data_IF_547745292509
#
_entry.id   IF_547745292509
#
_cell.length_a   1.000
_cell.length_b   1.000
_cell.length_c   1.000
_cell.angle_alpha   90.00
_cell.angle_beta   90.00
_cell.angle_gamma   90.00
#
_symmetry.space_group_name_H-M   'P 1'
#
loop_
_entity.id
_entity.type
_entity.pdbx_description
1 polymer ?
#
# COMPACT_ATOMS: atom_id res chain seq x y z
N UNK A 1 10.70 -20.98 0.40
CA UNK A 1 9.39 -20.58 -0.61
C UNK A 1 10.04 -18.93 -0.21
N UNK A 2 10.00 -18.27 -1.23
CA UNK A 2 10.62 -16.43 -1.06
C UNK A 2 8.38 -16.13 -0.13
N UNK A 3 8.92 -14.81 0.16
CA UNK A 3 7.82 -14.49 0.94
C UNK A 3 6.44 -13.91 -0.46
N UNK A 4 7.60 -13.54 -1.51
CA UNK A 4 6.64 -13.00 -2.55
C UNK A 4 5.87 -14.35 -2.80
N UNK A 5 6.17 -15.47 -3.14
CA UNK A 5 5.60 -16.72 -3.37
C UNK A 5 4.65 -17.24 -2.60
N UNK A 6 4.71 -16.97 -0.90
CA UNK A 6 4.24 -17.31 -0.23
C UNK A 6 2.49 -16.32 -0.29
N UNK A 7 2.87 -15.25 -0.30
CA UNK A 7 1.40 -14.42 -0.65
C UNK A 7 1.02 -14.39 -1.94
N UNK A 8 1.44 -15.04 -2.99
CA UNK A 8 0.44 -15.39 -4.39
C UNK A 8 0.06 -16.37 -4.37
N UNK A 9 0.28 -17.65 -3.56
CA UNK A 9 0.32 -18.85 -3.46
C UNK A 9 -1.56 -19.51 -3.09
N UNK A 10 -1.66 -18.55 -2.16
CA UNK A 10 -2.98 -18.39 -2.31
C UNK A 10 -4.14 -17.93 -3.58
N UNK A 11 -3.27 -16.55 -4.47
CA UNK A 11 -4.17 -16.30 -5.70
C UNK A 11 -4.30 -17.88 -6.48
N UNK A 12 -2.94 -18.26 -6.69
CA UNK A 12 -2.78 -19.51 -7.50
C UNK A 12 -3.87 -20.70 -7.14
N UNK A 13 -4.26 -20.94 -5.43
CA UNK A 13 -5.18 -22.13 -5.57
C UNK A 13 -6.37 -21.69 -5.60
N UNK A 14 -6.84 -20.54 -5.51
CA UNK A 14 -8.26 -19.45 -5.86
C UNK A 14 -8.60 -19.93 -7.34
N UNK A 15 -7.43 -19.95 -8.17
CA UNK A 15 -7.34 -19.76 -9.92
C UNK A 15 -7.40 -21.24 -10.21
N UNK A 16 -6.95 -22.29 -9.37
CA UNK A 16 -7.27 -23.65 -9.65
C UNK A 16 -8.65 -23.87 -9.19
N UNK A 17 -9.11 -23.63 -8.10
CA UNK A 17 -10.82 -23.73 -7.54
C UNK A 17 -11.86 -23.55 -8.74
N UNK A 18 -11.39 -21.88 -9.27
CA UNK A 18 -12.34 -21.32 -10.39
C UNK A 18 -11.75 -21.70 -11.92
N UNK A 19 -11.32 -22.53 -12.04
CA UNK A 19 -10.74 -22.49 -13.31
C UNK A 19 -10.13 -21.49 -14.06
N UNK A 20 -9.22 -20.74 -13.65
CA UNK A 20 -9.27 -19.39 -14.43
C UNK A 20 -7.45 -19.83 -14.94
N UNK A 21 -7.22 -19.11 -15.78
CA UNK A 21 -5.55 -19.68 -16.30
C UNK A 21 -4.95 -18.65 -15.78
N UNK A 22 -5.23 -17.51 -15.57
CA UNK A 22 -4.61 -16.13 -15.16
C UNK A 22 -5.24 -15.18 -13.76
N UNK A 23 -4.46 -14.43 -13.06
CA UNK A 23 -5.02 -13.71 -12.14
C UNK A 23 -4.63 -12.16 -12.40
N UNK A 24 -4.90 -10.97 -12.34
CA UNK A 24 -4.78 -9.40 -12.48
C UNK A 24 -4.91 -8.76 -11.55
N UNK A 25 -3.76 -8.43 -10.58
CA UNK A 25 -3.66 -7.64 -9.60
C UNK A 25 -3.44 -6.09 -10.50
N UNK A 26 -4.29 -5.11 -10.03
CA UNK A 26 -4.53 -3.61 -10.22
C UNK A 26 -4.39 -2.96 -9.13
N UNK A 27 -4.98 -3.05 -8.22
CA UNK A 27 -5.34 -2.23 -7.02
C UNK A 27 -4.10 -1.82 -6.24
N UNK A 28 -3.87 -0.96 -6.17
CA UNK A 28 -2.68 -0.39 -5.26
C UNK A 28 -2.55 -1.50 -3.64
N UNK A 29 -3.30 -1.40 -2.92
CA UNK A 29 -3.23 -2.11 -1.60
C UNK A 29 -2.60 -3.43 -1.92
N UNK A 30 -3.63 -4.19 -2.88
CA UNK A 30 -3.37 -5.18 -3.37
C UNK A 30 -1.97 -5.72 -3.28
N UNK A 31 -1.59 -5.41 -4.86
CA UNK A 31 -0.26 -5.22 -5.42
C UNK A 31 0.97 -4.73 -4.13
N UNK A 32 0.28 -3.88 -3.54
CA UNK A 32 1.74 -3.21 -2.37
C UNK A 32 1.99 -4.65 -1.17
N UNK A 33 0.75 -5.17 -1.16
CA UNK A 33 0.64 -6.14 -0.28
C UNK A 33 1.36 -7.05 -0.80
N UNK A 34 1.10 -7.65 -2.43
CA UNK A 34 1.82 -8.67 -2.89
C UNK A 34 3.02 -8.86 -2.86
N UNK A 35 3.44 -7.79 -4.04
CA UNK A 35 4.94 -7.37 -3.68
C UNK A 35 6.44 -7.15 -2.21
N UNK A 36 5.68 -6.66 -1.15
CA UNK A 36 5.58 -6.10 -0.13
C UNK A 36 6.43 -4.80 -0.60
N UNK A 37 6.15 -3.81 -1.44
CA UNK A 37 6.60 -2.71 -2.13
C UNK A 37 5.99 -1.79 -2.45
N UNK A 38 6.18 -0.49 -3.01
CA UNK A 38 5.16 0.49 -2.89
C UNK A 38 4.98 0.61 -4.75
N UNK A 39 3.82 0.28 -5.10
CA UNK A 39 3.00 0.16 -6.48
C UNK A 39 2.18 1.46 -6.92
N UNK A 40 2.87 2.50 -6.16
CA UNK A 40 2.19 4.02 -6.33
C UNK A 40 2.88 4.82 -6.85
N UNK A 41 2.39 5.57 -7.79
CA UNK A 41 3.33 7.12 -8.13
C UNK A 41 2.54 7.90 -7.20
N UNK A 42 1.71 8.24 -8.09
CA UNK A 42 1.07 9.66 -6.71
C UNK A 42 -0.40 8.53 -5.63
N UNK A 43 -0.01 9.12 -4.55
CA UNK A 43 -0.60 8.13 -3.36
C UNK A 43 -1.98 8.23 -3.45
N UNK A 44 -2.99 8.90 -4.29
CA UNK A 44 -4.42 9.59 -4.10
C UNK A 44 -5.30 8.89 -5.16
N UNK A 45 -4.69 7.46 -6.10
CA UNK A 45 -5.18 6.83 -6.75
C UNK A 45 -4.89 5.60 -6.45
N UNK A 46 -5.97 4.58 -6.75
CA UNK A 46 -6.25 3.49 -6.12
C UNK A 46 -5.55 2.17 -7.03
N UNK A 47 -5.80 3.21 -8.71
CA UNK A 47 -5.16 2.17 -9.94
C UNK A 47 -3.36 2.09 -8.99
N UNK A 48 -2.92 1.03 -8.80
CA UNK A 48 -1.20 0.95 -9.52
C UNK A 48 -0.61 1.55 -10.74
N UNK A 49 0.39 1.85 -10.35
CA UNK A 49 1.36 2.50 -11.27
C UNK A 49 1.74 0.73 -12.45
N UNK A 50 1.06 -0.14 -12.25
CA UNK A 50 1.45 -1.37 -13.07
C UNK A 50 0.37 -2.28 -12.48
N UNK A 51 0.40 -3.67 -13.70
CA UNK A 51 -0.81 -4.82 -13.69
C UNK A 51 -0.31 -5.41 -13.03
N UNK A 52 -0.01 -6.98 -12.07
CA UNK A 52 0.57 -8.10 -11.89
C UNK A 52 0.02 -8.61 -12.17
N UNK A 53 0.20 -9.59 -13.34
CA UNK A 53 -0.43 -11.07 -13.78
C UNK A 53 0.31 -12.27 -13.42
N UNK A 54 -0.35 -12.62 -12.34
CA UNK A 54 -0.32 -14.16 -12.24
C UNK A 54 -0.55 -15.21 -13.09
N UNK A 55 0.21 -16.22 -13.42
CA UNK A 55 -0.19 -17.53 -13.65
C UNK A 55 -0.05 -18.33 -12.96
N UNK A 56 -0.18 -19.76 -13.18
CA UNK A 56 0.43 -21.12 -12.38
C UNK A 56 1.67 -21.26 -11.79
N UNK A 57 2.62 -20.76 -13.02
CA UNK A 57 3.88 -21.25 -13.01
C UNK A 57 4.59 -19.64 -13.11
N UNK A 58 4.04 -18.41 -13.28
CA UNK A 58 4.70 -17.12 -13.43
C UNK A 58 3.84 -16.00 -12.64
N UNK A 59 4.79 -14.88 -12.70
CA UNK A 59 3.96 -13.44 -12.38
C UNK A 59 5.20 -12.63 -13.17
N UNK A 60 4.02 -11.54 -13.53
CA UNK A 60 4.77 -10.84 -14.62
C UNK A 60 3.99 -9.24 -14.18
N UNK A 61 4.95 -8.25 -14.00
CA UNK A 61 4.12 -6.70 -13.63
C UNK A 61 4.31 -6.34 -15.29
N UNK A 62 3.29 -5.64 -15.77
CA UNK A 62 3.20 -4.71 -16.86
C UNK A 62 3.19 -3.58 -16.67
N UNK A 63 4.04 -2.31 -16.66
CA UNK A 63 4.00 -1.59 -16.51
C UNK A 63 4.51 -0.73 -17.89
N UNK A 64 4.40 1.19 -17.82
CA UNK A 64 5.20 1.88 -18.77
C UNK A 64 6.62 1.93 -18.50
N UNK A 65 7.15 2.43 -19.77
CA UNK A 65 8.61 2.76 -20.02
C UNK A 65 9.48 4.04 -19.13
N UNK A 66 8.11 4.37 -18.48
CA UNK A 66 8.56 5.51 -17.29
C UNK A 66 9.13 4.66 -16.39
N UNK A 67 7.91 4.03 -15.59
CA UNK A 67 8.17 3.13 -14.19
C UNK A 67 8.86 1.86 -14.10
N UNK A 68 9.22 1.26 -15.30
CA UNK A 68 9.76 0.40 -15.31
C UNK A 68 11.17 0.18 -14.77
N UNK A 69 12.39 1.09 -14.60
CA UNK A 69 13.16 1.30 -14.38
C UNK A 69 13.14 1.28 -12.74
N UNK A 70 12.90 1.76 -12.28
CA UNK A 70 12.23 2.35 -10.53
C UNK A 70 11.68 1.21 -10.36
N UNK A 71 10.77 0.57 -11.00
CA UNK A 71 10.22 -0.94 -10.02
C UNK A 71 11.02 -1.99 -10.10
N UNK A 72 12.07 -2.10 -11.49
CA UNK A 72 12.73 -3.39 -11.54
C UNK A 72 13.54 -3.30 -9.77
N UNK A 73 14.70 -2.05 -9.76
CA UNK A 73 15.53 -1.34 -8.80
C UNK A 73 15.26 -1.49 -7.77
N UNK A 74 13.96 -1.28 -7.14
CA UNK A 74 13.60 -0.62 -5.89
C UNK A 74 12.59 -1.93 -5.27
N UNK A 75 11.64 -2.22 -5.68
CA UNK A 75 10.62 -2.34 -5.39
C UNK A 75 9.87 -3.99 -5.84
N UNK A 76 10.43 -4.45 -6.70
CA UNK A 76 9.69 -5.64 -7.26
C UNK A 76 10.90 -6.65 -7.02
N UNK A 77 10.04 -7.89 -6.54
CA UNK A 77 10.96 -9.36 -5.89
C UNK A 77 11.67 -9.96 -7.28
N UNK A 78 12.80 -10.52 -6.97
CA UNK A 78 13.49 -10.85 -8.31
C UNK A 78 12.23 -12.01 -9.24
N UNK A 79 11.60 -13.09 -8.08
CA UNK A 79 10.89 -13.76 -9.17
C UNK A 79 10.29 -13.02 -10.10
N UNK A 80 9.70 -11.50 -9.65
CA UNK A 80 8.81 -10.79 -10.91
C UNK A 80 9.57 -10.60 -12.71
N UNK A 81 9.08 -11.30 -13.60
CA UNK A 81 9.06 -10.34 -14.65
C UNK A 81 8.67 -9.50 -14.99
N UNK A 82 9.46 -8.60 -15.90
CA UNK A 82 8.87 -7.16 -16.45
C UNK A 82 8.38 -6.98 -17.95
N UNK A 83 7.22 -6.34 -17.90
CA UNK A 83 6.97 -6.48 -19.58
C UNK A 83 6.55 -4.97 -19.57
N UNK A 84 7.53 -4.17 -19.79
CA UNK A 84 7.57 -3.01 -20.21
C UNK A 84 6.42 -2.67 -21.74
N UNK A 85 5.99 -1.41 -21.76
CA UNK A 85 5.08 -1.06 -22.91
C UNK A 85 5.03 0.28 -22.71
N UNK A 86 4.65 0.94 -24.24
CA UNK A 86 4.82 2.43 -24.46
C UNK A 86 3.48 2.61 -23.58
N UNK A 87 3.42 4.60 -22.79
CA UNK A 87 2.62 4.79 -22.05
C UNK A 87 1.60 5.33 -22.84
N UNK A 88 1.23 4.69 -23.99
CA UNK A 88 -0.04 5.27 -25.06
C UNK A 88 -0.39 3.95 -25.03
N UNK A 89 -0.36 3.04 -24.88
CA UNK A 89 -0.53 1.24 -24.90
C UNK A 89 -1.25 1.12 -23.45
N UNK A 90 -2.46 0.80 -23.56
CA UNK A 90 -2.86 0.20 -22.24
C UNK A 90 -2.57 -1.10 -22.09
N UNK A 91 -2.71 -1.08 -20.49
CA UNK A 91 -2.40 -2.58 -20.18
C UNK A 91 -3.49 -3.51 -20.26
N UNK A 92 -5.05 -3.40 -20.25
CA UNK A 92 -5.68 -4.60 -20.93
C UNK A 92 -5.02 -5.35 -22.03
N UNK A 93 -4.37 -5.00 -23.47
CA UNK A 93 -4.33 -5.63 -24.48
C UNK A 93 -2.66 -6.38 -24.07
N UNK A 94 -2.40 -6.29 -22.75
CA UNK A 94 -1.59 -7.31 -22.08
C UNK A 94 -1.80 -8.46 -21.55
N UNK A 95 -3.11 -8.65 -20.94
CA UNK A 95 -3.69 -9.82 -20.47
C UNK A 95 -3.53 -11.03 -21.84
N UNK A 96 -3.55 -12.38 -21.17
CA UNK A 96 -3.49 -13.31 -22.45
C UNK A 96 -4.73 -13.43 -22.95
N UNK A 97 -4.41 -13.81 -24.40
CA UNK A 97 -5.39 -13.79 -25.26
C UNK A 97 -6.71 -15.26 -24.97
N UNK A 98 -7.71 -15.08 -25.23
CA UNK A 98 -8.54 -16.17 -24.65
C UNK A 98 -8.42 -17.18 -23.78
N UNK A 99 -7.52 -16.63 -22.48
CA UNK A 99 -7.58 -17.21 -20.98
C UNK A 99 -8.97 -16.44 -20.27
N UNK A 100 -8.98 -17.37 -19.58
CA UNK A 100 -9.84 -16.91 -18.45
C UNK A 100 -9.78 -16.57 -16.90
N UNK A 101 -9.72 -15.18 -17.30
CA UNK A 101 -8.79 -13.88 -16.25
C UNK A 101 -9.82 -13.83 -14.81
N UNK A 102 -9.09 -14.06 -14.04
CA UNK A 102 -9.42 -13.40 -12.48
C UNK A 102 -8.73 -12.03 -12.13
N UNK A 103 -9.61 -11.23 -11.86
CA UNK A 103 -8.78 -9.73 -11.18
C UNK A 103 -9.88 -9.32 -9.86
N UNK A 104 -9.12 -8.62 -9.10
CA UNK A 104 -9.15 -7.62 -8.04
C UNK A 104 -10.11 -6.51 -8.02
N UNK A 105 -9.82 -6.09 -9.65
CA UNK A 105 -10.89 -4.92 -10.26
C UNK A 105 -11.67 -5.22 -11.12
N UNK A 106 -13.12 -4.88 -11.81
CA UNK A 106 -14.21 -5.38 -12.36
C UNK A 106 -13.49 -4.73 -14.03
N UNK A 107 -14.11 -5.51 -14.69
CA UNK A 107 -13.31 -5.39 -16.53
C UNK A 107 -14.40 -6.27 -17.15
N UNK A 108 -14.55 -5.86 -18.97
CA UNK A 108 -15.47 -6.61 -19.58
C UNK A 108 -14.93 -7.94 -19.62
N UNK A 109 -13.36 -8.49 -19.65
CA UNK A 109 -12.87 -9.52 -19.95
C UNK A 109 -12.31 -10.61 -18.78
N UNK A 110 -13.05 -9.73 -17.70
CA UNK A 110 -11.92 -10.54 -16.45
C UNK A 110 -13.56 -10.45 -15.42
N UNK A 111 -12.88 -11.86 -14.50
CA UNK A 111 -14.26 -12.00 -13.08
C UNK A 111 -13.41 -11.68 -12.44
N UNK A 112 -14.48 -10.71 -11.69
CA UNK A 112 -14.26 -9.63 -10.58
C UNK A 112 -14.27 -10.60 -9.16
N UNK A 113 -13.01 -10.51 -8.38
CA UNK A 113 -12.79 -11.33 -7.40
C UNK A 113 -12.26 -10.74 -6.31
N UNK A 114 -12.76 -9.17 -6.34
CA UNK A 114 -12.06 -8.49 -5.58
C UNK A 114 -12.19 -8.78 -3.52
N UNK A 115 -13.20 -9.54 -3.54
CA UNK A 115 -13.36 -9.82 -1.99
C UNK A 115 -12.59 -11.09 -1.86
N UNK A 116 -12.66 -11.63 -2.81
CA UNK A 116 -11.87 -13.05 -2.20
C UNK A 116 -10.05 -12.92 -2.10
N UNK A 117 -9.97 -11.76 -2.91
CA UNK A 117 -8.19 -10.74 -2.07
C UNK A 117 -7.87 -10.44 -1.36
N UNK A 118 -9.44 -9.82 -1.01
CA UNK A 118 -9.42 -9.02 0.99
C UNK A 118 -9.43 -10.04 1.68
N UNK A 119 -10.05 -11.09 1.52
CA UNK A 119 -10.27 -12.33 2.42
C UNK A 119 -8.34 -13.06 2.51
N UNK A 120 -8.32 -12.85 1.16
CA UNK A 120 -6.81 -13.32 1.08
C UNK A 120 -5.79 -12.97 1.68
N UNK A 121 -5.96 -11.48 1.36
CA UNK A 121 -4.46 -10.36 2.30
C UNK A 121 -4.76 -10.22 3.68
N UNK A 122 -6.50 -10.44 4.19
CA UNK A 122 -6.57 -10.87 5.50
C UNK A 122 -5.88 -12.02 6.64
N UNK A 123 -4.91 -12.50 6.02
CA UNK A 123 -4.16 -13.78 6.49
C UNK A 123 -2.97 -13.52 6.28
N UNK A 124 -2.00 -13.26 7.10
CA UNK A 124 -0.80 -12.90 7.13
C UNK A 124 0.01 -13.81 7.31
N UNK A 125 0.96 -13.71 6.66
CA UNK A 125 2.48 -14.43 6.69
C UNK A 125 3.32 -14.22 8.16
N UNK A 126 4.50 -15.25 8.46
CA UNK A 126 5.19 -14.57 9.81
C UNK A 126 5.96 -13.46 9.58
N UNK A 127 6.65 -13.38 8.02
CA UNK A 127 7.59 -12.53 7.67
C UNK A 127 6.24 -10.97 8.11
N UNK A 128 4.81 -10.69 7.52
CA UNK A 128 4.19 -9.24 7.43
C UNK A 128 3.99 -9.43 9.51
N UNK A 129 3.96 -10.45 9.81
CA UNK A 129 3.68 -10.09 10.94
C UNK A 129 4.89 -9.32 11.84
N UNK A 130 6.12 -10.18 11.72
CA UNK A 130 7.29 -9.16 11.72
C UNK A 130 7.45 -7.86 11.31
N UNK A 131 7.45 -7.35 10.10
CA UNK A 131 7.26 -6.18 9.44
C UNK A 131 6.21 -5.54 10.12
N UNK A 132 4.99 -6.36 10.88
CA UNK A 132 3.99 -4.99 11.28
C UNK A 132 4.38 -5.20 12.69
N UNK A 133 5.03 -5.56 13.59
CA UNK A 133 5.60 -5.02 14.72
C UNK A 133 7.03 -4.11 14.73
N UNK A 134 7.95 -4.18 14.22
CA UNK A 134 8.66 -3.44 13.73
C UNK A 134 8.18 -2.09 13.29
N UNK A 135 7.08 -1.97 12.41
CA UNK A 135 6.68 -0.54 11.89
C UNK A 135 5.69 0.01 12.91
N UNK A 136 4.96 -0.99 13.72
CA UNK A 136 4.82 -0.40 15.02
C UNK A 136 4.91 0.49 16.13
N UNK A 137 6.24 -0.72 16.05
CA UNK A 137 7.41 0.00 17.39
C UNK A 137 8.15 1.10 16.97
N UNK A 138 8.75 1.17 15.24
CA UNK A 138 9.60 2.50 14.72
C UNK A 138 8.61 3.79 14.72
N UNK A 139 6.84 3.73 14.50
CA UNK A 139 5.76 4.61 14.51
C UNK A 139 5.63 5.53 15.99
N UNK A 140 5.91 4.15 16.93
CA UNK A 140 5.31 4.66 18.54
C UNK A 140 6.63 5.46 19.03
N UNK A 141 8.26 5.22 18.60
CA UNK A 141 9.06 5.95 18.78
C UNK A 141 9.22 7.49 17.85
N UNK A 142 9.12 7.27 17.05
CA UNK A 142 8.62 8.73 16.15
C UNK A 142 7.90 9.62 16.66
N UNK A 143 6.37 9.06 16.85
CA UNK A 143 5.44 9.63 17.50
C UNK A 143 5.98 10.22 18.79
N UNK A 144 6.16 9.49 19.39
CA UNK A 144 6.80 10.21 21.17
C UNK A 144 8.20 11.12 21.25
N UNK A 145 8.88 11.14 19.84
CA UNK A 145 10.03 11.78 20.19
C UNK A 145 9.50 13.27 19.32
N UNK A 146 8.50 12.86 18.57
CA UNK A 146 8.17 14.42 18.03
C UNK A 146 6.99 15.19 18.88
N UNK A 147 6.36 14.36 19.75
CA UNK A 147 5.54 14.69 20.41
C UNK A 147 6.02 15.34 22.00
N UNK A 148 7.34 15.03 22.05
CA UNK A 148 8.03 16.00 23.38
C UNK A 148 8.42 16.78 22.84
N UNK A 149 8.45 17.18 21.67
CA UNK A 149 9.09 18.68 21.07
C UNK A 149 7.99 19.61 20.95
N UNK A 150 6.89 19.46 21.23
CA UNK A 150 5.53 20.11 21.25
C UNK A 150 5.30 20.68 22.42
N UNK A 151 4.94 22.31 22.16
CA UNK A 151 4.72 23.50 23.06
C UNK A 151 3.38 23.70 23.09
N UNK A 152 2.79 24.91 23.56
CA UNK A 152 1.06 24.97 24.30
C UNK A 152 0.74 26.12 22.96
N UNK A 153 1.92 26.45 22.19
CA UNK A 153 1.60 27.92 21.77
C UNK A 153 1.68 27.33 20.21
N UNK A 154 2.24 26.22 20.08
CA UNK A 154 2.06 25.51 18.30
C UNK A 154 0.27 25.39 18.02
N UNK A 155 0.30 25.36 16.66
CA UNK A 155 -0.71 25.02 16.05
C UNK A 155 -1.09 23.59 15.49
N UNK A 156 -2.15 23.51 15.69
CA UNK A 156 -2.42 21.59 15.07
C UNK A 156 -1.46 21.22 13.55
N UNK A 157 -1.49 22.36 12.77
CA UNK A 157 -0.44 22.23 11.88
C UNK A 157 0.97 22.11 12.00
N UNK A 158 1.84 22.96 13.22
CA UNK A 158 3.19 23.06 13.39
C UNK A 158 3.37 21.28 13.97
N UNK A 159 2.30 20.98 14.96
CA UNK A 159 2.24 19.47 15.52
C UNK A 159 2.22 18.39 14.15
N UNK A 160 1.47 18.63 13.66
CA UNK A 160 1.34 17.49 12.02
C UNK A 160 2.75 17.84 11.42
N UNK A 161 3.67 18.88 11.44
CA UNK A 161 5.00 18.86 10.48
C UNK A 161 5.80 18.39 11.00
N UNK A 162 6.05 17.95 12.99
CA UNK A 162 6.58 17.74 13.31
C UNK A 162 6.90 16.06 13.46
N UNK A 163 5.64 15.31 13.19
CA UNK A 163 5.35 14.29 13.58
C UNK A 163 5.53 14.03 12.06
N UNK A 164 5.28 14.46 10.99
CA UNK A 164 5.63 13.92 9.84
C UNK A 164 6.64 13.71 9.56
N UNK A 165 7.81 15.11 10.24
CA UNK A 165 9.40 14.40 9.68
C UNK A 165 9.65 13.93 10.34
N UNK A 166 9.38 13.43 11.96
CA UNK A 166 10.09 12.26 12.47
C UNK A 166 9.41 10.69 12.12
N UNK A 167 8.09 10.61 11.24
CA UNK A 167 8.00 9.74 10.40
C UNK A 167 9.05 9.37 9.52
N UNK A 168 8.96 10.13 8.63
CA UNK A 168 10.09 10.21 7.36
C UNK A 168 11.35 9.55 7.45
N UNK A 169 12.15 10.60 8.72
CA UNK A 169 13.25 10.02 9.53
C UNK A 169 13.25 8.29 10.06
N UNK A 170 12.20 8.04 10.10
CA UNK A 170 12.07 6.64 10.37
C UNK A 170 11.91 5.54 9.41
N UNK A 171 12.00 5.82 8.36
CA UNK A 171 11.13 5.51 6.72
C UNK A 171 10.26 5.28 6.97
N UNK A 172 9.35 5.26 7.55
CA UNK A 172 7.82 5.77 7.38
C UNK A 172 7.02 7.01 6.76
N UNK A 173 5.90 6.44 5.75
CA UNK A 173 4.84 7.03 5.26
C UNK A 173 3.69 7.15 5.79
N UNK A 174 2.85 8.09 5.80
CA UNK A 174 1.81 8.53 6.10
C UNK A 174 0.61 8.18 5.61
N UNK A 175 -0.07 7.46 6.34
CA UNK A 175 -1.67 6.56 5.18
C UNK A 175 -2.58 7.82 5.65
N UNK A 176 -2.23 7.90 7.06
CA UNK A 176 -3.31 9.49 7.75
C UNK A 176 -2.60 9.92 9.03
N UNK A 177 -3.00 11.44 9.54
CA UNK A 177 -2.83 12.00 10.63
C UNK A 177 -3.84 12.88 10.87
N UNK A 178 -3.93 12.45 12.07
CA UNK A 178 -4.88 13.38 12.75
C UNK A 178 -4.24 14.41 13.93
N UNK A 179 -4.75 15.69 14.42
CA UNK A 179 -3.98 16.56 15.44
C UNK A 179 -5.29 17.38 15.99
N UNK A 180 -5.82 16.90 17.08
CA UNK A 180 -6.64 18.35 17.73
C UNK A 180 -6.28 19.01 18.63
N UNK A 181 -6.52 20.32 19.23
CA UNK A 181 -6.15 20.66 20.58
C UNK A 181 -7.31 21.35 20.93
N UNK A 182 -7.46 21.76 22.64
CA UNK A 182 -8.15 22.02 23.28
C UNK A 182 -9.48 21.29 23.26
N UNK A 183 -10.43 21.79 22.85
CA UNK A 183 -12.46 21.15 23.04
C UNK A 183 -12.89 20.11 21.95
N UNK A 184 -11.51 20.26 20.29
CA UNK A 184 -11.82 19.94 19.15
C UNK A 184 -11.43 18.31 19.83
N UNK A 185 -10.44 17.90 20.88
CA UNK A 185 -10.12 16.48 20.95
C UNK A 185 -11.13 15.81 21.09
N UNK A 186 -11.99 16.17 22.03
CA UNK A 186 -13.76 16.06 22.21
C UNK A 186 -14.60 15.94 21.25
N UNK A 187 -14.61 16.91 20.47
CA UNK A 187 -15.35 17.07 18.97
C UNK A 187 -15.85 16.22 17.83
N UNK A 188 -13.86 15.94 17.50
CA UNK A 188 -13.79 15.19 16.29
C UNK A 188 -12.96 13.84 16.61
N UNK A 189 -13.57 12.78 16.05
CA UNK A 189 -13.21 11.44 15.98
C UNK A 189 -11.76 11.47 15.36
N UNK A 190 -11.80 11.75 14.53
CA UNK A 190 -10.86 12.06 13.18
C UNK A 190 -10.75 13.69 12.58
N UNK A 191 -9.81 14.22 13.55
CA UNK A 191 -9.39 15.53 13.23
C UNK A 191 -8.25 15.96 12.25
N UNK A 192 -9.11 16.56 11.12
CA UNK A 192 -7.87 16.96 10.73
C UNK A 192 -6.83 17.94 11.05
N UNK A 193 -5.85 18.24 11.25
CA UNK A 193 -4.82 19.87 11.66
C UNK A 193 -5.12 20.95 11.06
N UNK A 194 -5.28 21.58 11.88
CA UNK A 194 -5.86 23.64 11.32
C UNK A 194 -4.71 24.10 12.28
N UNK A 195 -4.88 25.54 11.61
CA UNK A 195 -4.18 26.75 12.56
C UNK A 195 -4.87 26.99 13.66
N UNK A 196 -5.67 26.46 14.15
CA UNK A 196 -6.07 26.29 15.81
C UNK A 196 -4.98 25.72 16.56
N UNK A 197 -4.63 26.62 17.65
CA UNK A 197 -3.28 26.73 18.72
C UNK A 197 -3.86 25.10 19.68
N UNK A 198 -2.96 24.67 20.13
CA UNK A 198 -3.25 23.25 20.83
C UNK A 198 -3.43 23.76 22.01
N UNK A 199 -3.09 24.60 22.66
CA UNK A 199 -3.07 24.98 24.10
C UNK A 199 -2.85 24.33 25.16
N UNK A 200 -3.42 23.61 26.33
CA UNK A 200 -3.23 22.75 27.02
C UNK A 200 -2.93 20.85 26.88
N UNK A 201 -3.99 20.56 25.69
CA UNK A 201 -4.54 19.54 25.54
C UNK A 201 -4.23 19.26 23.67
N UNK A 202 -3.89 18.48 23.75
CA UNK A 202 -3.78 17.63 22.63
C UNK A 202 -3.82 16.43 21.97
N UNK A 203 -3.95 15.82 21.11
CA UNK A 203 -4.32 14.39 20.83
C UNK A 203 -3.62 14.12 19.46
N UNK A 204 -3.26 13.39 19.26
CA UNK A 204 -2.63 13.24 17.67
C UNK A 204 -2.48 11.41 17.25
N UNK A 205 -2.88 11.37 16.38
CA UNK A 205 -3.07 9.93 15.85
C UNK A 205 -2.36 9.26 14.66
N UNK A 206 -2.17 8.57 14.16
CA UNK A 206 -1.36 8.44 13.00
C UNK A 206 -1.90 6.88 12.25
N UNK A 207 -1.90 6.75 11.28
CA UNK A 207 -1.34 5.09 10.57
C UNK A 207 0.02 5.33 9.54
N UNK A 208 0.67 4.69 10.10
CA UNK A 208 2.16 4.94 9.29
C UNK A 208 2.18 3.01 8.39
N UNK A 209 2.80 3.64 7.30
CA UNK A 209 3.44 2.37 6.40
C UNK A 209 5.08 2.80 6.09
N UNK A 210 5.42 1.87 5.44
CA UNK A 210 6.61 1.30 5.52
C UNK A 210 6.35 0.55 4.10
N UNK A 211 7.10 0.82 2.91
CA UNK A 211 6.87 0.58 1.62
C UNK A 211 5.76 -0.37 1.52
N UNK A 212 4.70 -0.13 1.35
CA UNK A 212 3.00 -0.62 1.40
C UNK A 212 1.83 0.42 0.83
#
# INVERSE_FOLDING_TARGET
MSAFIQRIQPIRDLMKAKGLDAFVLRRNPNLAWAIAGRAHVPTTIDAACFDLIITHDSATAVTNVVEAPRLIAEELPSEVSVKSIKWSEGRDPQLPTGAKVGSDQPGADRIDLGTEIEIIRASLIESDVARFKQICADAAVALGNAMKQVVSTDREIDVAGLITHALWQADLEIAFLGVAGQDRVHKFRHPLPTNAVIGNRVSASICAKRRA
#
